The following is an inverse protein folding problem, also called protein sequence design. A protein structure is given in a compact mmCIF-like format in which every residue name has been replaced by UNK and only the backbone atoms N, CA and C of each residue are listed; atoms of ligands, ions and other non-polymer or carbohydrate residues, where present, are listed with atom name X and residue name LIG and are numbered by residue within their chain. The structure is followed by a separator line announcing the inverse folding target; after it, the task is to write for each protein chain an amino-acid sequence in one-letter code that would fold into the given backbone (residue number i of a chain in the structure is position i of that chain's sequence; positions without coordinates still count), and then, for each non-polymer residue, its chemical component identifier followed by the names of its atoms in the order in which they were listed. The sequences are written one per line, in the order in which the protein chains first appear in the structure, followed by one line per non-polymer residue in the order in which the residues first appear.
data_IF_839026777652
#
_entry.id   IF_839026777652
#
_cell.length_a   1.000
_cell.length_b   1.000
_cell.length_c   1.000
_cell.angle_alpha   90.00
_cell.angle_beta   90.00
_cell.angle_gamma   90.00
#
_symmetry.space_group_name_H-M   'P 1'
#
loop_
_entity.id
_entity.type
_entity.pdbx_description
1 polymer ?
#
# COMPACT_ATOMS: atom_id res chain seq x y z
N UNK A 1 20.52 10.37 -1.92
CA UNK A 1 21.13 10.56 -3.30
C UNK A 1 20.33 9.30 -4.10
N UNK A 2 20.84 8.06 -3.67
CA UNK A 2 19.74 6.27 -4.34
C UNK A 2 18.17 6.29 -3.96
N UNK A 3 18.04 6.98 -2.83
CA UNK A 3 16.39 6.90 -2.99
C UNK A 3 15.74 8.07 -3.93
N UNK A 4 16.38 9.06 -4.23
CA UNK A 4 15.77 10.24 -4.82
C UNK A 4 15.88 9.90 -6.07
N UNK A 5 17.09 8.92 -6.78
CA UNK A 5 17.12 8.70 -7.89
C UNK A 5 15.92 7.59 -8.39
N UNK A 6 16.00 6.86 -7.34
CA UNK A 6 14.71 5.84 -7.89
C UNK A 6 13.35 6.25 -7.43
N UNK A 7 13.37 7.13 -6.77
CA UNK A 7 11.62 8.02 -7.04
C UNK A 7 11.66 8.81 -8.65
N UNK A 8 12.78 9.22 -9.05
CA UNK A 8 12.64 9.98 -10.17
C UNK A 8 12.64 8.49 -11.11
N UNK A 9 13.66 7.75 -11.26
CA UNK A 9 13.17 7.12 -12.33
C UNK A 9 12.02 5.59 -12.76
N UNK A 10 11.15 6.24 -11.41
CA UNK A 10 10.20 5.56 -11.05
C UNK A 10 8.81 5.98 -12.04
N UNK A 11 8.46 7.60 -11.67
CA UNK A 11 7.80 8.79 -12.29
C UNK A 11 8.72 8.39 -13.94
N UNK A 12 10.08 8.70 -14.35
CA UNK A 12 10.53 8.70 -15.38
C UNK A 12 9.23 7.28 -16.60
N UNK A 13 10.11 6.48 -15.86
CA UNK A 13 9.47 4.58 -16.46
C UNK A 13 7.77 5.13 -16.38
N UNK A 14 6.94 5.61 -15.48
CA UNK A 14 5.47 5.68 -15.86
C UNK A 14 5.30 6.91 -16.77
N UNK A 15 5.82 8.00 -17.10
CA UNK A 15 5.45 8.56 -18.39
C UNK A 15 6.38 8.28 -19.21
N UNK A 16 6.94 7.58 -19.35
CA UNK A 16 7.17 6.89 -20.47
C UNK A 16 6.60 5.48 -21.14
N UNK A 17 6.10 5.13 -20.06
CA UNK A 17 4.99 4.25 -20.37
C UNK A 17 3.70 4.71 -21.29
N UNK A 18 3.03 5.76 -20.94
CA UNK A 18 2.04 6.46 -21.07
C UNK A 18 2.51 7.27 -22.42
N UNK A 19 3.63 7.79 -22.81
CA UNK A 19 4.43 8.29 -23.93
C UNK A 19 4.01 7.29 -25.04
N UNK A 20 4.69 5.97 -24.76
CA UNK A 20 4.73 5.11 -25.56
C UNK A 20 2.89 4.81 -25.91
N UNK A 21 1.84 4.80 -25.50
CA UNK A 21 0.96 4.26 -25.94
C UNK A 21 0.13 5.10 -26.99
N UNK A 22 0.76 6.71 -26.46
CA UNK A 22 0.83 7.84 -27.94
C UNK A 22 0.56 7.29 -29.53
N UNK A 23 1.68 6.37 -29.65
CA UNK A 23 1.87 5.61 -31.12
C UNK A 23 0.73 4.20 -30.76
N UNK A 24 0.01 3.96 -30.24
CA UNK A 24 -1.08 2.64 -30.30
C UNK A 24 -2.31 3.14 -30.88
N UNK A 25 -3.09 2.19 -31.91
CA UNK A 25 -4.06 3.39 -32.28
C UNK A 25 -5.53 2.54 -32.07
N UNK A 26 -5.09 1.28 -31.32
CA UNK A 26 -6.35 0.21 -30.84
C UNK A 26 -6.58 0.98 -29.44
N UNK A 27 -8.25 1.44 -29.46
CA UNK A 27 -8.49 1.60 -28.30
C UNK A 27 -8.42 0.90 -26.89
N UNK A 28 -8.90 -0.67 -27.66
CA UNK A 28 -9.18 -1.83 -26.48
C UNK A 28 -7.54 -1.84 -26.16
N UNK A 29 -6.76 -1.84 -26.86
CA UNK A 29 -5.44 -2.48 -26.76
C UNK A 29 -4.92 -1.30 -25.38
N UNK A 30 -4.92 -0.30 -26.10
CA UNK A 30 -4.63 0.94 -25.14
C UNK A 30 -5.21 1.20 -23.74
N UNK A 31 -6.78 0.58 -23.42
CA UNK A 31 -7.27 0.61 -21.87
C UNK A 31 -6.54 -0.68 -21.78
N UNK A 32 -6.01 -2.00 -22.09
CA UNK A 32 -5.56 -2.65 -21.60
C UNK A 32 -3.86 -2.39 -20.87
N UNK A 33 -3.71 -2.17 -21.56
CA UNK A 33 -2.20 -1.47 -21.56
C UNK A 33 -2.37 -0.42 -19.87
N UNK A 34 -3.29 0.54 -20.12
CA UNK A 34 -3.45 1.07 -19.05
C UNK A 34 -3.75 0.76 -17.74
N UNK A 35 -4.68 -0.34 -18.23
CA UNK A 35 -4.66 -1.39 -16.65
C UNK A 35 -3.85 -1.47 -16.13
N UNK A 36 -2.66 -2.16 -16.48
CA UNK A 36 -1.35 -2.91 -16.44
C UNK A 36 -0.60 -1.85 -15.75
N UNK A 37 -0.68 -0.71 -16.57
CA UNK A 37 0.52 0.37 -15.83
C UNK A 37 0.16 1.28 -14.80
N UNK A 38 -1.33 1.00 -14.85
CA UNK A 38 -2.13 1.45 -13.51
C UNK A 38 -1.86 1.10 -12.13
N UNK A 39 -1.82 -0.67 -12.11
CA UNK A 39 -1.01 -1.55 -11.28
C UNK A 39 -0.12 -1.43 -10.61
N UNK A 40 1.09 -1.22 -11.81
CA UNK A 40 2.35 -0.81 -11.65
C UNK A 40 2.44 0.34 -10.79
N UNK A 41 1.74 1.47 -11.12
CA UNK A 41 1.60 2.80 -10.66
C UNK A 41 1.50 2.61 -9.14
N UNK A 42 0.72 1.78 -8.74
CA UNK A 42 -0.42 1.86 -7.51
C UNK A 42 0.65 1.09 -6.62
N UNK A 43 1.35 0.38 -7.43
CA UNK A 43 2.01 -0.39 -6.67
C UNK A 43 3.60 -0.09 -6.22
N UNK A 44 4.09 0.96 -6.74
CA UNK A 44 4.85 2.01 -6.84
C UNK A 44 4.89 3.03 -5.74
N UNK A 45 3.77 3.11 -5.81
CA UNK A 45 3.37 4.49 -5.12
C UNK A 45 3.12 3.68 -3.27
N UNK A 46 2.56 2.43 -3.33
CA UNK A 46 2.74 1.67 -1.80
C UNK A 46 4.50 1.59 -1.53
N UNK A 47 4.81 0.98 -2.19
CA UNK A 47 6.49 0.63 -2.35
C UNK A 47 7.32 1.97 -1.68
N UNK A 48 6.96 3.11 -2.05
CA UNK A 48 7.74 4.50 -1.88
C UNK A 48 7.01 5.57 -0.61
N UNK A 49 6.17 4.97 -0.29
CA UNK A 49 5.60 4.84 1.04
C UNK A 49 4.27 5.85 1.19
N UNK A 50 4.40 6.52 2.63
CA UNK A 50 2.87 7.21 2.93
C UNK A 50 2.23 8.23 2.39
N UNK A 51 4.24 8.90 2.16
CA UNK A 51 3.56 10.40 0.93
C UNK A 51 3.17 9.82 -0.16
N UNK A 52 3.50 9.05 -1.11
CA UNK A 52 3.14 8.42 -2.31
C UNK A 52 2.06 7.86 -2.18
N UNK A 53 1.52 7.19 -1.31
CA UNK A 53 0.34 6.85 -0.86
C UNK A 53 -0.76 7.46 -1.01
N UNK A 54 -0.67 8.96 -0.23
CA UNK A 54 -1.62 9.91 -0.21
C UNK A 54 -1.64 10.75 -1.36
N UNK A 55 -0.21 10.94 -1.76
CA UNK A 55 -0.17 11.44 -3.51
C UNK A 55 -1.04 10.99 -4.33
N UNK A 56 -1.49 9.17 -4.26
CA UNK A 56 -1.93 8.50 -5.68
C UNK A 56 -3.55 8.70 -5.07
N UNK A 57 -3.75 8.70 -3.37
CA UNK A 57 -5.35 9.15 -3.21
C UNK A 57 -5.79 10.53 -3.36
N UNK A 58 -5.35 11.47 -3.53
CA UNK A 58 -5.28 12.48 -4.28
C UNK A 58 -5.75 13.03 -5.58
N UNK A 59 -4.59 11.82 -6.44
CA UNK A 59 -5.15 11.45 -7.41
C UNK A 59 -6.35 11.07 -8.16
N UNK A 60 -6.61 9.90 -7.35
CA UNK A 60 -7.35 9.12 -7.64
C UNK A 60 -8.96 9.91 -7.51
N UNK A 61 -9.34 10.97 -7.04
CA UNK A 61 -10.57 12.09 -7.09
C UNK A 61 -10.14 12.97 -8.81
N UNK A 62 -9.25 12.61 -9.39
CA UNK A 62 -9.00 14.00 -10.38
C UNK A 62 -9.45 13.29 -11.60
N UNK A 63 -10.17 12.73 -11.95
CA UNK A 63 -10.80 12.38 -13.26
C UNK A 63 -10.74 13.07 -14.75
N UNK A 64 -10.21 14.25 -14.58
CA UNK A 64 -9.77 15.35 -15.75
C UNK A 64 -8.12 15.07 -15.47
N UNK A 65 -7.20 14.72 -14.39
CA UNK A 65 -5.68 14.70 -14.81
C UNK A 65 -5.62 13.31 -15.12
N UNK A 66 -6.07 11.91 -15.16
CA UNK A 66 -5.71 11.05 -15.41
C UNK A 66 -6.73 10.18 -15.87
N UNK A 67 -6.30 9.20 -17.04
CA UNK A 67 -7.25 8.00 -17.72
C UNK A 67 -7.98 7.34 -16.31
N UNK A 68 -8.83 6.92 -16.94
CA UNK A 68 -10.29 6.06 -15.95
C UNK A 68 -9.40 4.99 -15.61
N UNK A 69 -8.82 4.34 -16.18
CA UNK A 69 -8.05 3.21 -15.65
C UNK A 69 -6.81 3.56 -14.58
N UNK A 70 -6.60 4.68 -14.65
CA UNK A 70 -5.79 5.13 -13.65
C UNK A 70 -6.43 5.37 -12.63
N UNK A 71 -7.27 6.41 -12.38
CA UNK A 71 -8.12 6.67 -11.72
C UNK A 71 -8.71 5.15 -10.57
N UNK A 72 -9.65 4.86 -11.38
CA UNK A 72 -10.37 3.22 -10.72
C UNK A 72 -9.10 2.40 -9.73
N UNK A 73 -7.59 1.96 -10.25
CA UNK A 73 -6.89 1.44 -9.93
C UNK A 73 -6.21 2.26 -8.74
N UNK A 74 -6.21 3.43 -8.13
CA UNK A 74 -5.77 4.23 -7.26
C UNK A 74 -7.05 4.67 -6.41
N UNK A 75 -8.02 4.23 -6.59
CA UNK A 75 -9.27 4.06 -5.96
C UNK A 75 -9.20 3.19 -4.46
N UNK A 76 -8.35 2.37 -4.96
CA UNK A 76 -7.73 1.28 -3.92
C UNK A 76 -7.40 1.46 -3.26
N UNK A 77 -6.29 2.71 -2.96
CA UNK A 77 -5.16 3.21 -2.12
C UNK A 77 -6.53 4.30 -0.88
N UNK A 78 -7.70 4.68 -1.83
CA UNK A 78 -8.18 5.17 -0.37
C UNK A 78 -9.26 4.22 0.26
N UNK A 79 -9.43 2.70 -0.24
CA UNK A 79 -10.09 1.80 0.53
C UNK A 79 -10.07 1.36 1.43
N UNK A 80 -11.30 1.32 2.51
CA UNK A 80 -10.78 0.64 4.01
C UNK A 80 -9.80 -0.69 3.77
N UNK A 81 -8.95 -0.83 3.45
CA UNK A 81 -8.68 -2.48 2.99
C UNK A 81 -8.75 -2.93 4.84
N UNK A 82 -9.12 -4.61 4.60
CA UNK A 82 -10.15 -5.57 5.11
C UNK A 82 -8.61 -5.99 6.32
N UNK A 83 -8.80 -5.84 7.07
CA UNK A 83 -7.63 -6.50 7.90
C UNK A 83 -7.28 -7.60 7.31
N UNK A 84 -5.88 -7.85 7.65
CA UNK A 84 -5.27 -9.01 7.12
C UNK A 84 -5.50 -10.25 8.04
N UNK A 85 -5.10 -11.66 8.05
CA UNK A 85 -5.76 -12.45 8.93
C UNK A 85 -4.25 -11.98 10.19
N UNK A 86 -5.16 -12.64 11.27
CA UNK A 86 -5.13 -12.24 12.97
C UNK A 86 -3.82 -13.02 13.38
N UNK A 87 -3.80 -14.29 12.91
CA UNK A 87 -2.45 -14.88 12.91
C UNK A 87 -1.00 -14.41 11.62
N UNK A 88 -1.48 -13.78 10.65
CA UNK A 88 -0.39 -12.89 9.97
C UNK A 88 -0.09 -11.53 10.49
N UNK A 89 -1.03 -11.55 11.54
CA UNK A 89 -0.41 -10.34 12.21
C UNK A 89 0.64 -10.78 13.26
N UNK A 90 0.13 -11.81 13.77
CA UNK A 90 1.25 -12.37 14.76
C UNK A 90 2.06 -12.51 14.40
N UNK A 91 2.31 -13.69 13.37
CA UNK A 91 3.67 -13.73 12.67
C UNK A 91 4.56 -12.18 12.64
N UNK A 92 3.94 -11.54 11.90
CA UNK A 92 5.12 -10.47 11.81
C UNK A 92 5.17 -9.72 12.81
N UNK A 93 4.99 -9.71 14.11
CA UNK A 93 5.39 -9.08 15.05
C UNK A 93 6.45 -9.84 16.01
N UNK A 94 5.66 -11.50 15.73
CA UNK A 94 6.70 -12.52 16.28
C UNK A 94 8.40 -12.13 16.03
N UNK A 95 8.32 -12.10 14.36
CA UNK A 95 8.90 -11.88 13.83
C UNK A 95 9.99 -10.44 13.82
N UNK A 96 9.15 -9.56 13.79
CA UNK A 96 10.00 -8.00 14.50
C UNK A 96 10.62 -7.82 14.95
N UNK A 97 10.04 -8.77 16.41
CA UNK A 97 10.42 -8.45 17.77
C UNK A 97 11.11 -9.87 18.14
N UNK A 98 10.97 -10.79 17.85
CA UNK A 98 12.45 -11.79 17.61
C UNK A 98 11.64 -12.69 19.30
N UNK A 99 10.36 -12.50 19.30
CA UNK A 99 9.86 -13.39 20.62
C UNK A 99 8.29 -14.01 20.22
N UNK A 100 7.82 -14.90 20.64
CA UNK A 100 6.44 -15.67 20.72
C UNK A 100 5.42 -14.32 21.69
N UNK A 101 4.05 -13.96 20.71
CA UNK A 101 2.86 -13.01 21.34
C UNK A 101 2.88 -13.12 22.91
N UNK A 102 2.83 -14.49 23.34
CA UNK A 102 2.56 -14.85 24.59
C UNK A 102 3.85 -14.20 25.78
N UNK A 103 5.13 -13.97 25.03
CA UNK A 103 6.40 -13.68 25.81
C UNK A 103 6.00 -11.85 25.79
N UNK A 104 5.53 -11.29 24.73
CA UNK A 104 5.67 -10.32 24.15
C UNK A 104 4.71 -9.50 25.38
N UNK A 105 3.26 -10.01 25.70
CA UNK A 105 1.88 -9.78 26.02
C UNK A 105 1.60 -10.98 26.97
N UNK A 106 0.66 -9.36 27.79
CA UNK A 106 0.09 -10.44 28.59
C UNK A 106 -1.54 -11.09 28.31
N UNK A 107 -1.56 -10.18 26.89
CA UNK A 107 -2.88 -10.57 26.43
C UNK A 107 -2.98 -9.68 24.44
N UNK A 108 -3.31 -10.45 23.77
CA UNK A 108 -3.26 -10.35 22.31
C UNK A 108 -4.65 -10.18 21.66
N UNK A 109 -5.12 -9.29 21.10
CA UNK A 109 -6.10 -9.79 20.46
C UNK A 109 -6.19 -9.73 19.01
N UNK A 110 -6.31 -11.07 18.57
CA UNK A 110 -6.20 -10.86 16.68
C UNK A 110 -7.17 -10.39 15.93
N UNK A 111 -8.27 -10.25 16.76
CA UNK A 111 -8.87 -9.19 15.97
C UNK A 111 -8.57 -7.90 15.92
N UNK A 112 -8.43 -6.97 14.34
CA UNK A 112 -7.75 -6.07 14.49
C UNK A 112 -9.12 -5.15 14.82
N UNK A 113 -8.76 -4.09 15.83
CA UNK A 113 -9.37 -2.79 16.01
C UNK A 113 -9.62 -1.99 14.97
N UNK A 114 -8.97 -1.80 14.11
CA UNK A 114 -8.40 -0.50 13.02
C UNK A 114 -8.03 -1.19 11.78
N UNK A 115 -8.34 -0.95 10.58
CA UNK A 115 -7.87 -1.59 9.13
C UNK A 115 -7.03 -0.32 8.41
N UNK A 116 -6.08 0.02 7.94
CA UNK A 116 -5.57 1.14 7.07
C UNK A 116 -4.75 0.71 5.73
N UNK A 117 -4.50 1.16 5.08
CA UNK A 117 -3.91 0.94 3.74
C UNK A 117 -2.36 0.69 3.91
N UNK A 118 -2.01 0.81 5.27
CA UNK A 118 -0.70 0.65 5.68
C UNK A 118 -0.34 -0.43 6.98
N UNK A 119 -1.34 -0.93 7.15
CA UNK A 119 -1.47 -1.77 8.13
C UNK A 119 -2.69 -2.11 9.22
N UNK A 120 -2.60 -2.43 10.22
CA UNK A 120 -3.77 -2.61 11.19
C UNK A 120 -3.55 -2.74 12.58
N UNK A 121 -4.08 -1.98 13.57
CA UNK A 121 -3.68 -2.08 14.96
C UNK A 121 -4.84 -3.16 15.73
N UNK A 122 -4.30 -3.46 16.57
CA UNK A 122 -4.84 -4.62 17.49
C UNK A 122 -4.92 -4.01 19.21
N UNK A 123 -5.57 -4.36 20.04
CA UNK A 123 -5.37 -4.26 21.17
C UNK A 123 -4.39 -5.48 21.84
N UNK A 124 -3.65 -5.01 22.59
CA UNK A 124 -3.06 -5.76 23.76
C UNK A 124 -3.10 -5.73 25.12
N UNK A 125 -2.46 -6.32 25.73
CA UNK A 125 -1.85 -6.03 27.18
C UNK A 125 -0.45 -6.29 27.48
N UNK A 126 -0.08 -5.23 27.99
CA UNK A 126 1.65 -5.10 28.47
C UNK A 126 1.77 -4.67 29.77
N UNK A 127 2.24 -6.04 30.48
CA UNK A 127 2.60 -5.25 31.85
C UNK A 127 1.67 -4.68 32.82
N UNK A 128 -0.02 -5.41 32.35
CA UNK A 128 -0.98 -4.87 32.92
C UNK A 128 -1.88 -3.74 32.51
N UNK A 129 -0.93 -3.01 31.42
CA UNK A 129 -1.80 -2.04 30.56
C UNK A 129 -2.33 -2.41 29.29
N UNK A 130 -3.23 -1.67 28.99
CA UNK A 130 -3.96 -1.95 27.78
C UNK A 130 -2.98 -0.66 26.94
N UNK A 131 -2.63 -1.63 25.62
CA UNK A 131 -2.34 -0.95 23.98
C UNK A 131 -2.73 -0.65 22.94
N UNK A 132 -2.28 -0.39 22.25
CA UNK A 132 -2.58 -0.43 20.73
C UNK A 132 -1.24 -0.77 20.08
N UNK A 133 -1.50 -1.93 19.37
CA UNK A 133 -0.28 -2.46 18.74
C UNK A 133 -0.72 -2.49 17.36
N UNK A 134 -0.24 -1.36 16.17
CA UNK A 134 0.16 -1.54 15.01
C UNK A 134 1.18 -1.98 14.40
N UNK A 135 0.81 -3.19 13.40
CA UNK A 135 1.11 -4.42 12.50
C UNK A 135 0.95 -3.69 11.01
N UNK A 136 2.36 -3.55 10.50
CA UNK A 136 2.45 -2.88 9.31
C UNK A 136 2.27 -4.19 8.60
N UNK A 137 1.93 -3.92 7.02
CA UNK A 137 1.34 -4.87 5.81
C UNK A 137 3.03 -5.17 5.63
N UNK A 138 3.72 -6.47 5.40
CA UNK A 138 4.74 -6.79 4.79
C UNK A 138 4.74 -6.07 3.22
N UNK A 139 5.58 -5.97 2.68
CA UNK A 139 5.60 -5.21 0.92
C UNK A 139 6.02 -3.99 1.04
N UNK A 140 6.46 -3.13 2.54
CA UNK A 140 6.18 -2.05 2.95
C UNK A 140 7.79 -1.57 3.35
N UNK A 141 8.55 -2.23 3.54
CA UNK A 141 9.61 -2.34 4.43
C UNK A 141 10.73 -1.80 3.23
N UNK A 142 11.22 -0.77 3.52
CA UNK A 142 12.61 -0.79 3.10
C UNK A 142 13.89 -1.92 2.78
#
# INVERSE_FOLDING_TARGET
WVRTFEIWMFFVRVLFAELALRREKDKDNISSIREENAKRLRFGLLRLGPTFIKLGQLLSTRVDVLPVEYVNELKVLQDKVPGFDGERAVEIVETDLGSSIENLFDAFDETPIAAASLGQVHLAVLKGEQVAVKVQRQGLKD
#
